data_IF_930826941222
#
_entry.id   IF_930826941222
#
_cell.length_a   1.000
_cell.length_b   1.000
_cell.length_c   1.000
_cell.angle_alpha   90.00
_cell.angle_beta   90.00
_cell.angle_gamma   90.00
#
_symmetry.space_group_name_H-M   'P 1'
#
loop_
_entity.id
_entity.type
_entity.pdbx_description
1 polymer ?
#
# COMPACT_ATOMS: atom_id res chain seq x y z
N UNK A 1 -10.95 -4.82 6.79
CA UNK A 1 -11.16 -4.97 6.25
C UNK A 1 -12.83 -4.90 5.26
N UNK A 2 -13.82 -4.60 5.83
CA UNK A 2 -14.85 -4.01 4.72
C UNK A 2 -15.26 -2.67 5.82
N UNK A 3 -16.41 -2.37 5.51
CA UNK A 3 -17.54 -1.33 6.38
C UNK A 3 -18.18 -2.16 7.13
N UNK A 4 -18.27 -3.24 7.54
CA UNK A 4 -19.43 -4.06 8.56
C UNK A 4 -18.58 -3.76 10.25
N UNK A 5 -19.47 -3.90 11.16
CA UNK A 5 -18.45 -3.75 12.49
C UNK A 5 -17.12 -4.10 12.83
N UNK A 6 -16.51 -3.36 13.17
CA UNK A 6 -14.92 -3.47 13.96
C UNK A 6 -14.33 -3.85 12.52
N UNK A 7 -14.63 -3.33 11.23
CA UNK A 7 -13.95 -3.26 10.09
C UNK A 7 -13.80 -4.45 9.34
N UNK A 8 -14.96 -5.64 9.88
CA UNK A 8 -14.89 -6.53 9.85
C UNK A 8 -13.85 -7.31 9.94
N UNK A 9 -13.44 -7.19 10.81
CA UNK A 9 -12.27 -8.01 11.52
C UNK A 9 -12.53 -9.59 12.29
N UNK A 10 -13.75 -8.67 13.61
CA UNK A 10 -13.65 -9.39 14.62
C UNK A 10 -15.49 -8.93 14.85
N UNK A 11 -16.11 -10.30 15.01
CA UNK A 11 -17.20 -10.10 15.93
C UNK A 11 -17.49 -9.47 17.47
N UNK A 12 -16.27 -10.43 17.99
CA UNK A 12 -16.17 -9.89 19.96
C UNK A 12 -15.57 -8.50 19.86
N UNK A 13 -15.21 -8.80 20.99
CA UNK A 13 -14.39 -7.57 21.67
C UNK A 13 -12.83 -7.37 21.10
N UNK A 14 -12.22 -6.50 20.65
CA UNK A 14 -11.06 -6.55 19.77
C UNK A 14 -10.19 -5.60 21.39
N UNK A 15 -9.31 -6.05 21.79
CA UNK A 15 -7.76 -5.85 22.61
C UNK A 15 -7.34 -4.73 21.89
N UNK A 16 -7.61 -4.02 20.84
CA UNK A 16 -7.07 -2.53 20.60
C UNK A 16 -8.55 -2.04 19.47
N UNK A 17 -8.79 -0.93 19.62
CA UNK A 17 -9.75 -0.01 18.80
C UNK A 17 -9.57 -0.38 17.67
N UNK A 18 -10.61 -0.56 16.65
CA UNK A 18 -10.24 -0.51 15.18
C UNK A 18 -10.50 1.14 15.07
N UNK A 19 -9.48 1.21 13.85
CA UNK A 19 -9.61 3.21 13.31
C UNK A 19 -10.68 3.55 13.00
N UNK A 20 -11.37 4.82 13.38
CA UNK A 20 -12.69 4.79 13.44
C UNK A 20 -12.97 5.05 11.49
N UNK A 21 -11.65 5.65 11.06
CA UNK A 21 -11.73 5.60 9.38
C UNK A 21 -12.05 4.36 8.53
N UNK A 22 -12.65 2.95 9.17
CA UNK A 22 -12.73 1.95 8.09
C UNK A 22 -13.81 1.99 7.43
N UNK A 23 -14.92 2.94 7.48
CA UNK A 23 -16.04 2.69 7.09
C UNK A 23 -15.39 3.61 6.03
N UNK A 24 -14.37 4.48 5.70
CA UNK A 24 -14.07 4.87 4.49
C UNK A 24 -12.47 3.99 3.57
N UNK A 25 -12.22 4.01 4.47
CA UNK A 25 -10.94 2.78 4.29
C UNK A 25 -10.72 1.63 4.67
N UNK A 26 -10.86 0.98 3.35
CA UNK A 26 -10.71 -0.86 3.58
C UNK A 26 -10.67 -1.60 2.85
N UNK A 27 -10.43 -2.69 2.36
CA UNK A 27 -9.71 -3.32 1.69
C UNK A 27 -11.12 -3.88 0.51
N UNK A 28 -12.01 -4.25 1.02
CA UNK A 28 -13.33 -4.12 0.10
C UNK A 28 -13.49 -3.40 -0.94
N UNK A 29 -13.53 -2.35 -0.75
CA UNK A 29 -13.67 -1.22 -1.75
C UNK A 29 -12.42 -1.08 -1.83
N UNK A 30 -10.98 -0.68 -1.68
CA UNK A 30 -10.05 -0.63 -2.51
C UNK A 30 -9.50 -1.93 -3.61
N UNK A 31 -9.83 -3.04 -3.29
CA UNK A 31 -9.31 -3.79 -4.13
C UNK A 31 -10.33 -3.62 -5.67
N UNK A 32 -11.30 -3.48 -5.72
CA UNK A 32 -12.26 -2.84 -6.56
C UNK A 32 -11.77 -1.29 -7.30
N UNK A 33 -11.48 -0.75 -6.53
CA UNK A 33 -11.44 0.52 -7.56
C UNK A 33 -9.86 0.64 -7.89
N UNK A 34 -9.55 0.59 -9.09
CA UNK A 34 -8.42 0.83 -9.89
C UNK A 34 -7.10 1.80 -9.87
N UNK A 35 -7.88 2.90 -9.21
CA UNK A 35 -7.41 3.98 -8.74
C UNK A 35 -6.39 4.09 -6.68
N UNK A 36 -7.06 2.69 -6.26
CA UNK A 36 -6.69 2.84 -4.88
C UNK A 36 -5.50 2.50 -4.92
N UNK A 37 -5.02 2.95 -3.20
CA UNK A 37 -3.62 2.64 -2.76
C UNK A 37 -3.55 0.94 -3.07
N UNK A 38 -4.48 0.27 -2.79
CA UNK A 38 -4.24 -1.38 -3.05
C UNK A 38 -3.76 -1.50 -4.43
N UNK A 39 -4.72 -1.31 -5.73
CA UNK A 39 -4.04 -1.49 -6.97
C UNK A 39 -3.09 -0.66 -7.54
N UNK A 40 -2.71 0.62 -6.67
CA UNK A 40 -1.18 1.06 -6.72
C UNK A 40 0.00 -0.24 -6.49
N UNK A 41 -0.33 -0.52 -5.25
CA UNK A 41 0.98 -1.47 -4.21
C UNK A 41 0.71 -3.10 -5.37
N UNK A 42 -0.40 -3.37 -5.79
CA UNK A 42 -0.03 -4.52 -7.03
C UNK A 42 0.54 -3.99 -8.49
N UNK A 43 0.52 -2.90 -8.85
CA UNK A 43 0.94 -2.35 -10.06
C UNK A 43 2.48 -2.47 -9.57
N UNK A 44 2.71 -1.77 -8.36
CA UNK A 44 4.69 -1.80 -8.50
C UNK A 44 4.98 -3.41 -8.12
N UNK A 45 4.11 -4.03 -7.44
CA UNK A 45 4.90 -5.15 -7.06
C UNK A 45 4.88 -5.98 -8.43
N UNK A 46 3.99 -5.85 -9.12
CA UNK A 46 3.81 -6.36 -10.76
C UNK A 46 4.98 -5.61 -11.54
N UNK A 47 5.51 -4.66 -11.86
CA UNK A 47 6.61 -3.69 -12.19
C UNK A 47 7.68 -4.55 -11.62
N UNK A 48 8.02 -4.63 -9.97
CA UNK A 48 9.07 -5.33 -9.33
C UNK A 48 9.46 -6.76 -10.13
N UNK A 49 8.45 -7.76 -10.54
CA UNK A 49 8.39 -8.84 -10.95
C UNK A 49 8.90 -9.06 -12.52
N UNK A 50 8.26 -8.10 -13.29
CA UNK A 50 8.52 -8.14 -14.47
C UNK A 50 9.92 -7.35 -15.19
N UNK A 51 10.53 -6.55 -13.99
CA UNK A 51 11.50 -6.17 -14.26
C UNK A 51 12.71 -6.22 -12.98
N UNK A 52 12.86 -7.80 -12.19
CA UNK A 52 13.62 -7.88 -11.28
C UNK A 52 14.66 -7.56 -11.66
N UNK A 53 15.63 -8.29 -12.66
CA UNK A 53 16.83 -7.57 -12.67
C UNK A 53 17.26 -6.02 -12.52
N UNK A 54 16.54 -5.23 -12.67
CA UNK A 54 16.71 -4.31 -11.95
C UNK A 54 16.11 -3.88 -10.94
N UNK A 55 14.73 -4.23 -10.67
CA UNK A 55 14.39 -4.11 -9.20
C UNK A 55 14.39 -4.42 -7.91
N UNK A 56 15.02 -5.44 -8.53
CA UNK A 56 15.48 -6.66 -6.93
C UNK A 56 17.02 -6.22 -7.22
N UNK A 57 17.82 -6.68 -8.31
CA UNK A 57 19.57 -6.93 -7.96
C UNK A 57 19.98 -5.92 -9.40
N UNK A 58 19.27 -4.68 -9.54
CA UNK A 58 19.78 -3.68 -9.70
C UNK A 58 20.72 -3.18 -8.80
N UNK A 59 22.18 -2.36 -9.46
CA UNK A 59 22.78 -1.29 -8.58
C UNK A 59 22.08 -0.14 -7.97
N UNK A 60 21.60 -0.08 -6.70
CA UNK A 60 20.88 1.37 -6.49
C UNK A 60 21.94 2.57 -6.40
N UNK A 61 21.61 3.74 -6.94
CA UNK A 61 22.50 4.51 -6.37
C UNK A 61 21.99 6.41 -6.35
N UNK A 62 22.31 7.55 -5.39
CA UNK A 62 21.64 8.62 -5.18
C UNK A 62 22.51 9.23 -6.24
N UNK A 63 22.04 10.16 -7.26
CA UNK A 63 22.37 11.07 -7.80
C UNK A 63 22.41 12.44 -7.22
N UNK A 64 21.54 12.43 -6.17
CA UNK A 64 21.75 14.29 -5.47
C UNK A 64 21.26 13.48 -4.40
N UNK A 65 22.16 13.62 -2.83
CA UNK A 65 21.74 13.27 -2.03
C UNK A 65 21.27 14.29 -1.00
N UNK A 66 21.68 15.65 -1.03
CA UNK A 66 21.15 17.22 -0.34
C UNK A 66 19.94 18.00 -1.18
N UNK A 67 19.53 17.42 -2.23
CA UNK A 67 17.86 18.02 -2.94
C UNK A 67 16.75 18.06 -1.82
N UNK A 68 16.47 18.85 -1.08
CA UNK A 68 15.26 19.02 -0.26
C UNK A 68 14.36 18.39 -0.33
N UNK A 69 13.67 18.52 -1.85
CA UNK A 69 12.07 18.16 -2.28
C UNK A 69 12.25 17.10 -2.87
N UNK A 70 13.46 16.48 -3.29
CA UNK A 70 13.09 15.01 -4.57
C UNK A 70 14.38 14.45 -4.22
N UNK A 71 13.66 12.83 -4.22
CA UNK A 71 14.70 11.78 -4.14
C UNK A 71 15.50 11.42 -5.27
N UNK A 72 16.05 11.71 -6.29
CA UNK A 72 16.75 11.12 -7.03
C UNK A 72 17.67 9.92 -7.23
N UNK A 73 17.45 8.45 -7.84
CA UNK A 73 18.57 7.78 -8.20
C UNK A 73 18.48 7.08 -9.48
#
# INVERSE_FOLDING_TARGET
WNSKPNGGFSTGVHWIRVNGDYMLWNAEDQVTDPMSVFSHWRRVLELRRQHWAVFIYGKFDVMDHDHPSIFLL
#
